data_IF_081602735164
#
_entry.id   IF_081602735164
#
_cell.length_a   1.000
_cell.length_b   1.000
_cell.length_c   1.000
_cell.angle_alpha   90.00
_cell.angle_beta   90.00
_cell.angle_gamma   90.00
#
_symmetry.space_group_name_H-M   'P 1'
#
loop_
_entity.id
_entity.type
_entity.pdbx_description
1 polymer ?
#
# COMPACT_ATOMS: atom_id res chain seq x y z
N UNK A 1 -7.48 2.15 16.36
CA UNK A 1 -8.09 1.89 15.38
C UNK A 1 -6.37 1.80 14.42
N UNK A 2 -6.38 0.80 13.14
CA UNK A 2 -4.81 1.10 12.55
C UNK A 2 -5.30 2.46 11.51
N UNK A 3 -4.04 3.22 11.09
CA UNK A 3 -4.20 4.16 10.55
C UNK A 3 -3.39 3.34 8.77
N UNK A 4 -4.34 4.13 7.76
CA UNK A 4 -3.91 3.38 6.45
C UNK A 4 -4.00 4.95 5.42
N UNK A 5 -2.87 4.70 5.17
CA UNK A 5 -2.37 5.33 3.85
C UNK A 5 -2.79 4.15 2.67
N UNK A 6 -3.29 5.14 1.31
CA UNK A 6 -4.11 4.20 0.56
C UNK A 6 -3.51 4.76 -1.32
N UNK A 7 -2.30 3.92 -1.73
CA UNK A 7 -1.87 4.43 -2.35
C UNK A 7 -2.02 3.39 -3.99
N UNK A 8 -2.80 4.09 -4.68
CA UNK A 8 -3.16 3.53 -6.24
C UNK A 8 -3.45 4.64 -7.31
N UNK A 9 -3.21 4.54 -8.37
CA UNK A 9 -3.38 5.67 -9.35
C UNK A 9 -4.72 5.69 -10.11
N UNK A 10 -5.09 4.62 -9.51
CA UNK A 10 -6.77 4.36 -10.07
C UNK A 10 -7.38 4.69 -8.69
N UNK A 11 -7.94 6.42 -9.38
CA UNK A 11 -9.32 6.26 -8.21
C UNK A 11 -10.34 5.64 -7.58
N UNK A 12 -10.76 4.81 -8.35
CA UNK A 12 -11.83 3.44 -7.79
C UNK A 12 -11.45 2.60 -7.21
N UNK A 13 -10.36 2.05 -7.65
CA UNK A 13 -9.44 1.09 -6.76
C UNK A 13 -9.26 1.80 -5.27
N UNK A 14 -9.13 2.87 -4.92
CA UNK A 14 -8.89 3.53 -4.10
C UNK A 14 -10.09 3.20 -3.17
N UNK A 15 -10.93 4.13 -3.82
CA UNK A 15 -12.52 3.79 -3.54
C UNK A 15 -13.38 2.56 -2.72
N UNK A 16 -12.72 1.33 -3.61
CA UNK A 16 -12.64 0.12 -3.46
C UNK A 16 -12.28 -0.24 -1.99
N UNK A 17 -11.04 0.29 -1.92
CA UNK A 17 -10.11 -0.51 -0.63
C UNK A 17 -10.87 0.29 0.43
N UNK A 18 -11.21 1.54 0.20
CA UNK A 18 -11.93 2.41 1.24
C UNK A 18 -13.17 1.86 1.78
N UNK A 19 -13.77 1.28 0.78
CA UNK A 19 -15.55 0.71 1.17
C UNK A 19 -14.98 -0.70 2.06
N UNK A 20 -13.76 -1.65 1.48
CA UNK A 20 -13.86 -2.86 1.78
C UNK A 20 -13.39 -2.40 3.26
N UNK A 21 -12.59 -1.48 3.67
CA UNK A 21 -11.63 -1.42 5.30
C UNK A 21 -13.16 -0.68 6.50
N UNK A 22 -13.91 0.05 5.27
CA UNK A 22 -15.04 0.73 6.11
C UNK A 22 -15.71 0.11 7.36
N UNK A 23 -16.27 -1.61 7.25
CA UNK A 23 -16.87 -2.33 8.23
C UNK A 23 -15.86 -3.15 9.02
N UNK A 24 -14.54 -2.25 9.28
CA UNK A 24 -13.46 -2.82 10.14
C UNK A 24 -12.71 -1.87 10.79
N UNK A 25 -11.78 -2.32 12.00
CA UNK A 25 -11.08 -1.12 13.05
C UNK A 25 -10.01 -0.55 12.18
N UNK A 26 -9.82 -0.06 10.79
CA UNK A 26 -9.10 0.60 10.48
C UNK A 26 -9.65 1.66 10.18
N UNK A 27 -8.76 3.32 10.07
CA UNK A 27 -9.04 4.46 10.08
C UNK A 27 -8.14 4.97 8.30
N UNK A 28 -8.84 5.14 7.18
CA UNK A 28 -8.22 5.72 6.22
C UNK A 28 -7.91 7.26 6.50
N UNK A 29 -6.36 7.20 6.66
CA UNK A 29 -5.79 8.61 6.68
C UNK A 29 -5.39 9.87 6.01
N UNK A 30 -5.16 8.84 4.72
CA UNK A 30 -4.71 9.69 2.94
C UNK A 30 -4.90 8.87 1.86
N UNK A 31 -4.51 9.18 1.08
CA UNK A 31 -4.47 8.55 -0.37
C UNK A 31 -3.41 9.59 -1.22
N UNK A 32 -2.98 8.55 -1.92
CA UNK A 32 -2.05 9.01 -2.89
C UNK A 32 -1.98 8.40 -4.23
N UNK A 33 -1.99 8.99 -5.38
CA UNK A 33 -1.74 8.43 -6.75
C UNK A 33 -0.70 8.23 -7.54
N UNK A 34 0.18 8.41 -6.85
CA UNK A 34 2.11 8.20 -7.11
C UNK A 34 2.31 8.08 -5.58
N UNK A 35 4.03 7.42 -6.71
CA UNK A 35 4.93 6.82 -5.36
C UNK A 35 5.55 8.69 -4.69
N UNK A 36 5.69 9.81 -5.85
CA UNK A 36 6.00 10.87 -5.27
C UNK A 36 5.14 11.40 -4.01
N UNK A 37 3.85 11.47 -3.81
CA UNK A 37 2.95 12.05 -3.12
C UNK A 37 2.75 10.71 -2.23
N UNK A 38 2.96 9.77 -2.65
CA UNK A 38 2.61 8.23 -1.21
C UNK A 38 3.80 9.08 -0.25
N UNK A 39 5.10 9.10 -0.56
CA UNK A 39 6.10 9.66 0.07
C UNK A 39 6.02 10.61 0.67
N UNK A 40 5.30 12.12 0.44
CA UNK A 40 5.01 12.85 0.89
C UNK A 40 4.40 12.66 2.20
N UNK A 41 2.72 12.16 1.93
CA UNK A 41 1.74 11.59 2.37
C UNK A 41 2.31 10.67 3.60
N UNK A 42 3.08 9.70 3.59
CA UNK A 42 4.04 8.99 4.20
C UNK A 42 4.55 9.95 5.63
N UNK A 43 5.58 11.29 5.12
CA UNK A 43 6.21 11.92 6.15
C UNK A 43 5.38 12.73 6.79
N UNK A 44 4.57 12.91 6.63
CA UNK A 44 3.19 13.96 7.01
C UNK A 44 2.70 13.19 7.87
N UNK A 45 1.38 12.36 7.64
CA UNK A 45 0.75 11.28 8.01
C UNK A 45 1.08 10.37 9.30
N UNK A 46 1.95 9.71 8.62
CA UNK A 46 3.06 8.53 9.49
C UNK A 46 1.73 7.50 9.80
N UNK A 47 1.02 6.88 8.78
CA UNK A 47 0.56 5.83 9.07
C UNK A 47 0.95 4.72 9.86
N UNK A 48 0.22 3.76 9.93
CA UNK A 48 0.43 2.44 10.64
C UNK A 48 0.61 1.11 9.49
N UNK A 49 0.03 1.72 8.25
CA UNK A 49 0.07 0.97 7.30
C UNK A 49 -0.29 1.82 5.90
N UNK A 50 0.47 1.02 4.76
CA UNK A 50 0.59 1.41 3.45
C UNK A 50 0.13 0.48 2.45
N UNK A 51 -1.05 0.96 1.63
CA UNK A 51 -1.29 0.19 0.89
C UNK A 51 -0.64 0.56 -0.67
N UNK A 52 0.10 -0.27 -1.33
CA UNK A 52 0.98 0.46 -2.04
C UNK A 52 0.97 -0.18 -3.41
N UNK A 53 0.32 0.60 -4.48
CA UNK A 53 -0.22 -0.29 -5.85
C UNK A 53 1.77 -0.25 -6.79
N UNK A 54 2.05 -1.18 -7.40
CA UNK A 54 3.33 -1.34 -8.03
C UNK A 54 3.23 -0.51 -9.05
N UNK A 55 2.56 -0.39 -9.92
CA UNK A 55 2.81 0.17 -11.52
C UNK A 55 2.27 2.14 -11.66
N UNK A 56 2.41 2.68 -11.27
CA UNK A 56 2.16 4.44 -11.29
C UNK A 56 2.78 5.19 -12.10
N UNK A 57 2.34 6.05 -12.73
CA UNK A 57 3.05 7.18 -13.09
C UNK A 57 4.19 8.21 -12.34
N UNK A 58 5.17 9.00 -12.55
CA UNK A 58 5.91 9.25 -11.83
C UNK A 58 7.08 8.44 -11.26
N UNK A 59 6.64 7.84 -10.13
CA UNK A 59 7.30 7.49 -9.56
C UNK A 59 6.28 5.82 -8.90
N UNK A 60 7.09 4.85 -9.12
CA UNK A 60 6.31 3.21 -9.09
C UNK A 60 6.43 2.77 -7.41
N UNK A 61 5.63 2.04 -7.68
CA UNK A 61 5.77 1.67 -6.11
C UNK A 61 6.47 0.90 -5.10
N UNK A 62 7.23 0.51 -6.23
CA UNK A 62 9.18 -0.50 -5.80
C UNK A 62 9.86 0.72 -5.17
N UNK A 63 9.54 1.62 -6.01
CA UNK A 63 11.16 3.27 -5.39
C UNK A 63 10.07 3.34 -4.47
N UNK A 64 8.83 4.06 -4.09
CA UNK A 64 8.24 4.51 -3.09
C UNK A 64 8.68 3.62 -1.49
N UNK A 65 8.36 2.46 -2.42
CA UNK A 65 8.17 1.32 -0.77
C UNK A 65 10.04 1.49 -0.92
N UNK A 66 11.23 1.65 -0.99
CA UNK A 66 12.66 1.78 -1.11
C UNK A 66 12.62 3.19 -0.21
N UNK A 67 12.00 4.65 -0.54
CA UNK A 67 12.63 5.74 -0.09
C UNK A 67 11.54 5.70 1.53
N UNK A 68 10.62 4.91 1.53
CA UNK A 68 9.44 4.88 2.83
C UNK A 68 10.33 3.82 3.78
N UNK A 69 11.10 3.16 3.34
CA UNK A 69 11.74 1.79 4.79
C UNK A 69 12.90 2.94 4.71
N UNK A 70 13.67 4.26 4.33
CA UNK A 70 14.70 4.58 4.34
C UNK A 70 14.51 5.63 4.99
N UNK A 71 13.11 6.50 5.29
CA UNK A 71 12.63 7.03 6.29
C UNK A 71 12.17 6.43 7.61
N UNK A 72 11.61 5.30 7.47
CA UNK A 72 11.18 4.51 8.43
C UNK A 72 11.21 2.78 8.20
N UNK A 73 12.60 2.08 9.17
CA UNK A 73 12.89 0.84 8.44
C UNK A 73 11.69 0.08 9.03
N UNK A 74 11.04 0.47 9.91
CA UNK A 74 9.92 -0.31 10.78
C UNK A 74 8.35 -0.19 10.05
N UNK A 75 8.23 0.61 8.67
CA UNK A 75 7.55 1.08 7.68
C UNK A 75 6.37 -0.70 7.21
N UNK A 76 5.59 0.14 7.65
CA UNK A 76 4.36 -1.71 7.29
C UNK A 76 3.62 -0.98 6.00
N UNK A 77 4.45 -1.82 5.04
CA UNK A 77 3.50 -1.70 3.78
C UNK A 77 3.01 -2.92 2.64
N UNK A 78 2.52 -2.78 2.52
CA UNK A 78 1.80 -4.12 1.84
C UNK A 78 1.13 -3.65 0.39
N UNK A 79 2.28 -4.74 -0.65
CA UNK A 79 2.15 -4.23 -2.25
C UNK A 79 0.58 -4.81 -2.82
N UNK A 80 0.19 -4.10 -3.87
CA UNK A 80 -0.71 -4.46 -4.07
C UNK A 80 -0.19 -4.59 -6.09
N UNK A 81 -0.67 -5.96 -6.62
CA UNK A 81 0.39 -5.82 -7.72
C UNK A 81 -0.78 -6.64 -8.67
N UNK A 82 -0.61 -6.78 -10.08
CA UNK A 82 -1.67 -7.29 -10.89
C UNK A 82 -0.80 -8.67 -11.47
N UNK A 83 -1.81 -9.61 -12.00
CA UNK A 83 -0.90 -10.79 -12.09
C UNK A 83 0.05 -10.38 -13.16
N UNK A 84 1.30 -11.30 -13.28
CA UNK A 84 2.39 -11.22 -14.12
C UNK A 84 3.23 -10.44 -13.41
N UNK A 85 3.15 -10.14 -12.09
CA UNK A 85 4.14 -9.34 -11.74
C UNK A 85 5.13 -9.81 -10.67
N UNK A 86 4.85 -11.34 -10.62
CA UNK A 86 6.09 -11.97 -9.95
C UNK A 86 7.18 -11.49 -9.22
N UNK A 87 8.06 -11.08 -10.39
CA UNK A 87 9.03 -10.66 -10.38
C UNK A 87 9.62 -9.23 -9.69
N UNK A 88 8.28 -8.52 -9.87
CA UNK A 88 8.37 -7.08 -8.65
C UNK A 88 8.23 -7.29 -7.36
N UNK A 89 7.11 -8.39 -7.12
CA UNK A 89 6.78 -8.73 -5.75
C UNK A 89 8.31 -9.40 -5.14
N UNK A 90 8.89 -10.14 -6.09
CA UNK A 90 10.10 -10.61 -4.87
C UNK A 90 11.14 -9.82 -4.71
N UNK A 91 10.82 -8.65 -5.70
CA UNK A 91 11.83 -7.44 -5.42
C UNK A 91 11.42 -6.56 -4.29
N UNK A 92 10.03 -6.35 -4.33
CA UNK A 92 9.50 -5.84 -2.73
C UNK A 92 9.50 -6.55 -1.48
N UNK A 93 9.46 -7.66 -1.62
CA UNK A 93 9.73 -8.36 -0.16
C UNK A 93 11.24 -8.34 0.11
N UNK A 94 12.29 -8.34 -0.73
CA UNK A 94 13.57 -7.99 -0.34
C UNK A 94 14.18 -6.67 0.36
N UNK A 95 13.45 -5.50 -0.46
CA UNK A 95 12.81 -4.03 0.01
C UNK A 95 12.40 -3.79 1.72
N UNK A 96 11.77 -5.63 2.03
CA UNK A 96 11.00 -4.71 2.81
C UNK A 96 9.32 -5.05 3.23
N UNK A 97 8.88 -5.15 2.47
CA UNK A 97 7.49 -4.89 2.04
C UNK A 97 7.06 -6.44 3.03
N UNK A 98 5.77 -5.84 4.22
CA UNK A 98 5.44 -6.97 5.08
C UNK A 98 4.23 -7.71 4.67
N UNK A 99 4.10 -7.76 3.18
CA UNK A 99 2.55 -8.75 2.76
C UNK A 99 2.31 -7.88 1.32
N UNK A 100 1.72 -8.92 0.49
CA UNK A 100 1.18 -8.06 -0.48
C UNK A 100 0.26 -9.11 -0.94
N UNK A 101 -1.26 -8.71 -2.08
CA UNK A 101 -2.02 -9.20 -2.49
C UNK A 101 -2.10 -8.79 -3.81
N UNK A 102 -2.91 -9.63 -4.50
CA UNK A 102 -2.91 -9.96 -6.31
C UNK A 102 -4.40 -9.51 -6.64
N UNK A 103 -4.35 -8.71 -7.48
CA UNK A 103 -5.46 -7.95 -8.24
C UNK A 103 -5.91 -9.05 -9.21
N UNK A 104 -7.34 -9.35 -9.16
CA UNK A 104 -8.05 -8.80 -8.38
C UNK A 104 -8.30 -9.00 -7.00
N UNK A 105 -8.73 -9.11 -5.52
CA UNK A 105 -8.59 -9.38 -4.75
C UNK A 105 -10.19 -9.39 -3.70
N UNK A 106 -10.57 -10.36 -2.90
CA UNK A 106 -12.21 -10.30 -2.17
C UNK A 106 -11.57 -9.20 -0.99
N UNK A 107 -12.58 -8.80 -0.33
CA UNK A 107 -12.36 -8.54 0.90
C UNK A 107 -11.74 -8.95 1.90
N UNK A 108 -11.88 -10.08 1.89
CA UNK A 108 -11.33 -11.17 2.90
C UNK A 108 -9.67 -11.43 2.81
N UNK A 109 -9.53 -11.35 1.76
CA UNK A 109 -8.28 -11.23 1.24
C UNK A 109 -7.46 -10.00 1.82
N UNK A 110 -7.59 -8.60 1.99
CA UNK A 110 -7.14 -7.40 1.80
C UNK A 110 -7.08 -7.58 3.22
N UNK A 111 -8.52 -7.45 4.03
CA UNK A 111 -8.81 -7.68 5.34
C UNK A 111 -7.37 -8.57 6.55
N UNK A 112 -7.72 -9.79 5.97
CA UNK A 112 -6.43 -10.75 6.43
C UNK A 112 -4.95 -10.19 6.22
N UNK A 113 -4.42 -9.60 5.09
CA UNK A 113 -3.40 -9.17 5.16
C UNK A 113 -3.12 -8.16 5.87
N UNK A 114 -3.98 -7.14 6.44
CA UNK A 114 -3.60 -5.88 7.20
C UNK A 114 -4.13 -6.59 8.44
N UNK A 115 -4.46 -7.56 8.95
CA UNK A 115 -4.97 -7.66 9.94
C UNK A 115 -3.47 -8.43 11.38
N UNK A 116 -2.84 -8.56 9.75
CA UNK A 116 -1.27 -9.27 10.59
C UNK A 116 -0.51 -8.25 11.15
N UNK A 117 -1.00 -7.25 10.62
CA UNK A 117 0.28 -5.83 10.85
C UNK A 117 -0.02 -4.77 12.10
#
# INVERSE_FOLDING_TARGET
MKRVLIVDDASFMRMSIKNMLANYDFEIVGEAENGVIAIEQYKELQPDIVTMDITMPEMDGLEALREIKKIDPGASVVMVSALGQEARMKEAIIYGAKGFIVKPFKEEMLISALSKL
#
